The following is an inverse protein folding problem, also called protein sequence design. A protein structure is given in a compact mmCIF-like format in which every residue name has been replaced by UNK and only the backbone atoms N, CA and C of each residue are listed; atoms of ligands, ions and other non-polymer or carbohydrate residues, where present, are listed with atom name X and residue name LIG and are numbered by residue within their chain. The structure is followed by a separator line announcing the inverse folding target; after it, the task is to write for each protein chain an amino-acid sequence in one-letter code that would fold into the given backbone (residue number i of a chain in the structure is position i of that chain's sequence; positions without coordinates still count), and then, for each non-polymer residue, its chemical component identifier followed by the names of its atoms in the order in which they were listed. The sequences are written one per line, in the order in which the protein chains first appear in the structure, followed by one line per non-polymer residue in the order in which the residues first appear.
data_IF_006961710205
#
_entry.id   IF_006961710205
#
_cell.length_a   1.000
_cell.length_b   1.000
_cell.length_c   1.000
_cell.angle_alpha   90.00
_cell.angle_beta   90.00
_cell.angle_gamma   90.00
#
_symmetry.space_group_name_H-M   'P 1'
#
loop_
_entity.id
_entity.type
_entity.pdbx_description
1 polymer ?
#
# COMPACT_ATOMS: atom_id res chain seq x y z
N UNK A 1 3.98 38.65 40.71
CA UNK A 1 3.94 37.85 40.24
C UNK A 1 4.31 37.47 39.31
N UNK A 2 4.92 37.49 38.34
CA UNK A 2 5.30 37.40 36.95
C UNK A 2 5.53 36.53 36.62
N UNK A 3 4.56 35.88 35.91
CA UNK A 3 4.42 34.59 35.53
C UNK A 3 5.05 34.56 34.14
N UNK A 4 6.77 33.46 34.23
CA UNK A 4 7.63 33.35 33.41
C UNK A 4 6.84 32.74 32.16
N UNK A 5 6.25 32.90 31.28
CA UNK A 5 5.89 31.86 30.31
C UNK A 5 6.85 31.18 29.41
N UNK A 6 7.59 30.28 30.04
CA UNK A 6 9.04 29.26 29.57
C UNK A 6 7.63 28.69 28.62
N UNK A 7 8.16 29.26 27.21
CA UNK A 7 7.70 28.49 25.70
C UNK A 7 8.60 27.10 25.91
N UNK A 8 8.33 26.12 26.19
CA UNK A 8 9.11 24.85 26.07
C UNK A 8 8.62 25.10 24.40
N UNK A 9 9.57 24.66 23.32
CA UNK A 9 9.18 24.73 22.40
C UNK A 9 8.58 23.18 22.49
N UNK A 10 7.89 22.83 21.54
CA UNK A 10 7.27 21.28 21.55
C UNK A 10 8.18 20.82 20.58
N UNK A 11 9.14 20.03 20.60
CA UNK A 11 9.86 18.73 19.89
C UNK A 11 8.72 18.41 18.92
N UNK A 12 8.25 19.17 18.30
CA UNK A 12 7.49 18.62 17.58
C UNK A 12 8.31 18.35 15.77
N UNK A 13 9.30 17.68 16.07
CA UNK A 13 10.40 17.36 14.86
C UNK A 13 10.72 15.83 14.91
N UNK A 14 9.85 15.13 15.71
CA UNK A 14 10.16 13.87 15.76
C UNK A 14 9.12 12.37 15.08
N UNK A 15 7.86 12.77 15.08
CA UNK A 15 6.94 11.84 14.79
C UNK A 15 5.86 12.20 14.16
N UNK A 16 6.02 13.19 12.99
CA UNK A 16 5.34 13.11 11.50
C UNK A 16 4.92 11.63 10.84
N UNK A 17 4.49 10.93 11.77
CA UNK A 17 4.09 9.82 11.15
C UNK A 17 3.10 10.06 10.39
N UNK A 18 4.00 9.67 8.78
CA UNK A 18 3.05 10.09 7.89
C UNK A 18 1.91 8.34 8.20
N UNK A 19 0.95 8.87 8.90
CA UNK A 19 -0.07 7.84 9.36
C UNK A 19 -1.03 7.23 7.84
N UNK A 20 -0.87 8.30 6.79
CA UNK A 20 -1.19 7.74 5.53
C UNK A 20 -0.42 6.54 5.35
N UNK A 21 -0.60 5.55 5.93
CA UNK A 21 -0.90 4.32 4.77
C UNK A 21 -1.92 4.82 4.12
N UNK A 22 -1.47 5.24 2.43
CA UNK A 22 -2.59 5.24 1.53
C UNK A 22 -2.62 4.13 1.58
N UNK A 23 -4.17 3.47 2.27
CA UNK A 23 -4.93 2.71 2.11
C UNK A 23 -5.39 2.44 1.16
N UNK A 24 -5.10 2.28 -0.34
CA UNK A 24 -5.25 2.25 -1.62
C UNK A 24 -6.30 1.52 -0.99
N UNK A 25 -7.64 2.90 -1.69
CA UNK A 25 -8.95 2.39 -1.54
C UNK A 25 -9.38 0.74 -2.64
N UNK A 26 -8.29 0.16 -2.89
CA UNK A 26 -8.00 -0.79 -4.35
C UNK A 26 -6.65 -1.60 -3.62
N UNK A 27 -6.65 -2.17 -2.27
CA UNK A 27 -5.37 -3.21 -2.03
C UNK A 27 -5.55 -4.76 -2.70
N UNK A 28 -4.95 -4.80 -3.84
CA UNK A 28 -4.97 -6.65 -4.15
C UNK A 28 -4.17 -7.15 -3.44
N UNK A 29 -4.88 -8.08 -2.77
CA UNK A 29 -4.60 -9.17 -1.89
C UNK A 29 -3.63 -9.77 -3.12
N UNK A 30 -2.62 -10.45 -1.81
CA UNK A 30 -1.53 -11.10 -3.03
C UNK A 30 -2.32 -12.46 -3.62
N UNK A 31 -3.48 -13.30 -3.20
CA UNK A 31 -4.42 -14.25 -3.65
C UNK A 31 -4.95 -13.55 -5.15
N UNK A 32 -4.91 -12.88 -5.30
CA UNK A 32 -6.04 -12.04 -6.37
C UNK A 32 -5.11 -12.13 -7.72
N UNK A 33 -3.92 -11.91 -7.26
CA UNK A 33 -2.41 -11.71 -8.24
C UNK A 33 -2.09 -13.26 -8.43
N UNK A 34 -1.92 -14.26 -7.86
CA UNK A 34 -2.08 -15.23 -8.10
C UNK A 34 -2.89 -16.13 -9.09
N UNK A 35 -4.29 -16.05 -8.55
CA UNK A 35 -5.82 -16.34 -9.79
C UNK A 35 -5.24 -15.68 -10.95
N UNK A 36 -4.76 -14.43 -11.46
CA UNK A 36 -4.80 -13.54 -12.10
C UNK A 36 -3.39 -14.43 -12.94
N UNK A 37 -2.67 -14.66 -12.37
CA UNK A 37 -1.37 -15.35 -13.13
C UNK A 37 -1.95 -16.56 -13.93
N UNK A 38 -2.80 -17.74 -13.07
CA UNK A 38 -3.17 -19.11 -13.64
C UNK A 38 -4.23 -18.36 -14.48
N UNK A 39 -5.32 -17.85 -14.78
CA UNK A 39 -5.79 -17.41 -15.74
C UNK A 39 -4.96 -17.17 -17.03
N UNK A 40 -3.94 -16.48 -16.98
CA UNK A 40 -3.35 -16.04 -18.05
C UNK A 40 -2.21 -17.32 -18.69
N UNK A 41 -1.85 -18.12 -17.86
CA UNK A 41 -1.28 -19.10 -18.46
C UNK A 41 -2.46 -20.22 -19.19
N UNK A 42 -3.91 -20.30 -18.56
CA UNK A 42 -4.61 -21.27 -18.95
C UNK A 42 -5.00 -20.79 -20.93
N UNK A 43 -4.87 -19.60 -20.49
CA UNK A 43 -5.59 -18.91 -22.19
C UNK A 43 -4.25 -19.09 -23.06
N UNK A 44 -2.89 -18.58 -22.68
CA UNK A 44 -2.20 -19.31 -23.11
C UNK A 44 -2.20 -20.53 -23.88
N UNK A 45 -2.00 -21.66 -22.94
CA UNK A 45 -2.20 -23.25 -22.89
C UNK A 45 -3.24 -23.15 -24.08
N UNK A 46 -4.60 -23.00 -23.84
CA UNK A 46 -5.56 -23.07 -24.55
C UNK A 46 -5.25 -22.66 -25.87
N UNK A 47 -4.90 -21.24 -26.21
CA UNK A 47 -4.56 -20.91 -27.67
C UNK A 47 -3.21 -21.47 -28.32
N UNK A 48 -2.04 -22.17 -27.34
CA UNK A 48 -1.32 -22.96 -28.06
C UNK A 48 -1.51 -24.33 -28.69
N UNK A 49 -3.23 -25.01 -27.68
CA UNK A 49 -3.33 -26.16 -28.18
C UNK A 49 -3.88 -25.80 -29.67
N UNK A 50 -4.96 -24.74 -29.76
CA UNK A 50 -5.76 -24.62 -30.73
C UNK A 50 -4.58 -23.94 -32.02
N UNK A 51 -3.67 -23.26 -32.12
CA UNK A 51 -3.30 -22.54 -32.68
C UNK A 51 -2.05 -23.19 -33.17
N UNK A 52 -1.41 -24.30 -32.88
CA UNK A 52 -0.21 -25.29 -33.20
C UNK A 52 -1.05 -26.49 -34.12
#
# INVERSE_FOLDING_TARGET
MAEDKIRMPATQGGLVRYFEDYKSKLEFKPGHIIIMVVVVVLIELFLHIRGS
#
